data_IF_377232563390
#
_entry.id   IF_377232563390
#
_cell.length_a   1.000
_cell.length_b   1.000
_cell.length_c   1.000
_cell.angle_alpha   90.00
_cell.angle_beta   90.00
_cell.angle_gamma   90.00
#
_symmetry.space_group_name_H-M   'P 1'
#
loop_
_entity.id
_entity.type
_entity.pdbx_description
1 polymer ?
#
# COMPACT_ATOMS: atom_id res chain seq x y z
N UNK A 1 6.34 27.47 -4.71
CA UNK A 1 4.55 27.18 -4.61
C UNK A 1 5.12 26.03 -3.71
N UNK A 2 4.15 26.13 -2.49
CA UNK A 2 4.36 25.01 -1.17
C UNK A 2 2.86 24.28 -1.59
N UNK A 3 3.25 23.23 -2.18
CA UNK A 3 1.91 22.31 -1.85
C UNK A 3 1.48 21.92 -0.61
N UNK A 4 0.93 22.19 0.61
CA UNK A 4 0.33 20.74 1.80
C UNK A 4 -0.29 19.87 1.30
N UNK A 5 0.73 18.59 0.84
CA UNK A 5 0.37 17.27 1.15
C UNK A 5 0.11 16.92 2.34
N UNK A 6 -0.98 17.23 2.79
CA UNK A 6 -1.57 16.64 4.10
C UNK A 6 -2.60 15.32 3.91
N UNK A 7 -2.34 15.02 2.74
CA UNK A 7 -3.27 13.49 2.35
C UNK A 7 -2.41 13.02 1.96
N UNK A 8 -2.81 11.66 2.25
CA UNK A 8 -2.10 10.17 1.67
C UNK A 8 -2.41 10.29 0.31
N UNK A 9 -1.55 10.39 -0.63
CA UNK A 9 -1.78 9.77 -2.15
C UNK A 9 -2.94 8.53 -2.44
N UNK A 10 -4.16 9.17 -3.21
CA UNK A 10 -5.19 8.66 -3.42
C UNK A 10 -4.91 6.79 -3.66
N UNK A 11 -5.91 5.82 -3.19
CA UNK A 11 -5.51 4.70 -3.17
C UNK A 11 -4.21 3.73 -2.54
N UNK A 12 -3.28 4.79 -2.28
CA UNK A 12 -1.91 4.07 -1.73
C UNK A 12 -1.28 3.21 -2.38
N UNK A 13 -1.16 3.13 -3.55
CA UNK A 13 -0.92 2.14 -4.43
C UNK A 13 0.67 1.59 -4.77
N UNK A 14 0.18 0.25 -3.92
CA UNK A 14 1.12 -0.94 -4.17
C UNK A 14 1.95 -1.58 -5.40
N UNK A 15 3.11 -1.46 -6.05
CA UNK A 15 3.74 -2.28 -7.05
C UNK A 15 4.20 -3.15 -6.96
N UNK A 16 4.07 -4.87 -7.17
CA UNK A 16 4.45 -5.52 -7.61
C UNK A 16 5.17 -6.31 -8.84
N UNK A 17 6.46 -6.19 -8.74
CA UNK A 17 7.06 -6.80 -9.75
C UNK A 17 7.75 -8.02 -9.43
N UNK A 18 7.72 -9.35 -10.27
CA UNK A 18 7.60 -10.79 -10.03
C UNK A 18 9.47 -10.25 -10.98
N UNK A 19 9.58 -10.39 -12.17
CA UNK A 19 10.79 -10.49 -12.99
C UNK A 19 12.09 -9.69 -11.92
N UNK A 20 12.05 -8.57 -11.48
CA UNK A 20 13.02 -8.04 -10.31
C UNK A 20 12.70 -8.51 -9.20
N UNK A 21 11.62 -9.21 -8.53
CA UNK A 21 11.46 -9.57 -7.02
C UNK A 21 11.38 -8.49 -5.92
N UNK A 22 10.87 -7.18 -6.46
CA UNK A 22 10.64 -5.92 -6.30
C UNK A 22 9.17 -5.43 -5.74
N UNK A 23 9.10 -4.83 -4.60
CA UNK A 23 8.06 -4.15 -4.17
C UNK A 23 8.01 -2.99 -4.83
N UNK A 24 7.20 -1.74 -5.16
CA UNK A 24 7.11 -0.77 -4.91
C UNK A 24 5.86 0.22 -4.09
N UNK A 25 6.32 1.04 -3.25
CA UNK A 25 5.02 1.53 -2.04
C UNK A 25 5.42 3.32 -2.39
N UNK A 26 4.62 4.11 -1.89
CA UNK A 26 4.65 5.56 -1.33
C UNK A 26 4.86 5.00 0.06
N UNK A 27 5.30 5.60 0.79
CA UNK A 27 5.47 5.39 2.77
C UNK A 27 5.36 6.61 2.73
N UNK A 28 4.57 6.78 3.40
CA UNK A 28 3.67 7.87 3.77
C UNK A 28 4.07 8.01 5.25
N UNK A 29 4.72 9.19 6.11
CA UNK A 29 5.32 9.26 7.22
C UNK A 29 4.03 10.17 7.79
N UNK A 30 3.06 9.67 8.46
CA UNK A 30 2.01 10.54 9.11
C UNK A 30 2.75 10.87 11.00
N UNK A 31 2.73 12.25 11.02
CA UNK A 31 2.85 12.46 11.74
C UNK A 31 1.48 12.72 13.04
N UNK A 32 0.61 12.22 13.53
CA UNK A 32 -0.50 12.55 14.11
C UNK A 32 -0.53 13.83 15.01
N UNK A 33 0.37 14.27 15.50
CA UNK A 33 0.55 15.24 16.46
C UNK A 33 0.98 16.26 15.59
N UNK A 34 1.53 16.68 14.56
CA UNK A 34 1.75 17.89 14.08
C UNK A 34 1.33 18.24 12.32
N UNK A 35 -0.06 18.39 12.46
CA UNK A 35 -0.80 18.30 11.34
C UNK A 35 -0.76 19.74 10.03
N UNK A 36 0.71 20.16 10.70
CA UNK A 36 1.47 21.76 9.73
C UNK A 36 2.44 20.95 9.12
N UNK A 37 3.04 19.72 9.65
CA UNK A 37 4.24 19.28 9.01
C UNK A 37 3.85 18.97 7.40
N UNK A 38 4.92 18.95 6.69
CA UNK A 38 4.82 18.53 5.19
C UNK A 38 4.97 16.75 5.55
N UNK A 39 3.82 16.09 5.14
CA UNK A 39 3.85 14.99 5.20
C UNK A 39 4.24 14.48 4.14
N UNK A 40 5.71 13.77 4.03
CA UNK A 40 6.53 13.28 2.90
C UNK A 40 5.76 12.05 2.09
N UNK A 41 5.45 12.06 1.03
CA UNK A 41 5.21 10.74 0.25
C UNK A 41 6.47 10.35 -0.19
N UNK A 42 7.07 9.55 0.25
CA UNK A 42 8.50 9.27 -0.36
C UNK A 42 8.27 7.76 -1.17
N UNK A 43 8.26 7.96 -2.52
CA UNK A 43 8.30 6.32 -3.15
C UNK A 43 9.36 5.85 -3.23
N UNK A 44 9.19 4.49 -2.41
CA UNK A 44 10.25 3.51 -2.21
C UNK A 44 10.27 2.45 -2.91
N UNK A 45 11.34 1.59 -2.91
CA UNK A 45 11.43 -0.15 -3.26
C UNK A 45 12.12 -0.35 -2.56
N UNK A 46 11.66 -1.90 -2.01
CA UNK A 46 11.85 -2.90 -1.20
C UNK A 46 12.34 -4.21 -2.00
N UNK A 47 13.09 -5.44 -1.33
CA UNK A 47 12.90 -6.36 -2.16
C UNK A 47 12.13 -7.25 -1.35
N UNK A 48 11.13 -8.48 -2.51
CA UNK A 48 10.13 -9.08 -1.73
C UNK A 48 10.83 -9.97 -0.73
N UNK A 49 11.95 -10.72 -0.51
CA UNK A 49 12.65 -11.47 0.38
C UNK A 49 12.58 -10.54 1.91
N UNK A 50 12.16 -9.20 2.04
CA UNK A 50 12.78 -8.21 3.29
C UNK A 50 10.74 -8.17 3.54
N UNK A 51 9.65 -8.79 2.59
CA UNK A 51 8.22 -8.49 2.93
C UNK A 51 7.78 -9.79 3.76
N UNK A 52 7.41 -8.85 4.90
CA UNK A 52 6.26 -9.79 5.53
C UNK A 52 5.07 -9.24 5.56
N UNK A 53 4.02 -10.44 5.74
CA UNK A 53 2.94 -10.11 5.93
C UNK A 53 2.59 -10.01 7.58
N UNK A 54 1.58 -9.08 8.02
CA UNK A 54 1.21 -9.06 9.76
C UNK A 54 0.05 -8.78 9.76
N UNK A 55 -0.66 -9.69 10.33
CA UNK A 55 -2.24 -10.04 10.43
C UNK A 55 -2.17 -8.82 11.66
N UNK A 56 -3.05 -7.79 11.27
CA UNK A 56 -3.65 -6.72 12.64
C UNK A 56 -4.96 -7.00 13.09
N UNK A 57 -5.14 -6.39 13.79
CA UNK A 57 -6.92 -6.53 14.72
C UNK A 57 -6.70 -5.32 15.96
N UNK A 58 -7.86 -4.02 15.00
CA UNK A 58 -8.37 -3.32 16.03
C UNK A 58 -9.74 -3.82 16.63
N UNK A 59 -10.24 -3.34 17.71
CA UNK A 59 -11.35 -3.80 18.67
C UNK A 59 -11.63 -1.87 19.00
N UNK A 60 -12.32 -1.45 18.39
CA UNK A 60 -13.07 -0.66 19.30
C UNK A 60 -14.14 -0.10 19.51
N UNK A 61 -14.65 0.17 20.51
CA UNK A 61 -15.93 0.63 21.36
C UNK A 61 -16.69 1.80 20.61
N UNK A 62 -17.29 1.49 19.93
CA UNK A 62 -17.97 2.63 19.87
C UNK A 62 -19.30 3.18 20.75
N UNK A 63 -18.95 4.24 21.04
CA UNK A 63 -19.95 5.39 21.86
C UNK A 63 -21.09 5.12 22.21
N UNK A 64 -22.06 4.47 21.01
CA UNK A 64 -23.32 3.50 20.97
C UNK A 64 -23.22 2.19 22.06
N UNK A 65 -22.29 1.81 22.06
CA UNK A 65 -21.65 0.49 22.92
C UNK A 65 -21.46 -0.67 21.84
N UNK A 66 -21.75 -0.19 20.42
CA UNK A 66 -21.31 -1.50 19.83
C UNK A 66 -20.12 -1.67 19.73
N UNK A 67 -19.58 -3.03 19.49
CA UNK A 67 -18.04 -3.09 18.95
C UNK A 67 -17.75 -2.97 17.39
N UNK A 68 -17.12 -2.84 17.25
CA UNK A 68 -16.21 -2.21 15.93
C UNK A 68 -14.79 -2.99 15.62
N UNK A 69 -14.91 -4.42 14.91
CA UNK A 69 -13.67 -5.41 14.60
C UNK A 69 -13.36 -4.98 13.61
N UNK A 70 -12.05 -4.65 13.51
CA UNK A 70 -11.43 -4.09 12.32
C UNK A 70 -9.95 -5.54 12.18
N UNK A 71 -9.65 -6.02 11.15
CA UNK A 71 -8.79 -6.84 10.76
C UNK A 71 -7.99 -6.27 9.41
N UNK A 72 -7.04 -6.66 9.50
CA UNK A 72 -6.32 -6.44 8.06
C UNK A 72 -4.89 -7.19 8.19
N UNK A 73 -4.60 -7.15 6.75
CA UNK A 73 -3.15 -7.88 6.25
C UNK A 73 -2.16 -6.40 6.39
N UNK A 74 -1.25 -6.17 7.03
CA UNK A 74 -0.04 -5.03 6.99
C UNK A 74 1.37 -5.57 6.25
N UNK A 75 1.89 -5.38 5.16
CA UNK A 75 2.93 -5.72 4.82
C UNK A 75 4.16 -4.75 5.31
N UNK A 76 4.95 -5.52 6.19
CA UNK A 76 6.06 -5.40 7.42
C UNK A 76 7.37 -5.32 6.36
N UNK A 77 8.24 -4.30 6.29
CA UNK A 77 9.32 -4.56 5.88
C UNK A 77 10.40 -4.80 6.51
N UNK A 78 11.49 -5.68 6.34
CA UNK A 78 12.34 -6.33 7.90
C UNK A 78 13.29 -6.20 7.11
N UNK A 79 14.41 -5.45 7.82
CA UNK A 79 15.95 -5.50 7.65
C UNK A 79 16.45 -6.49 7.99
N UNK A 80 17.18 -6.66 6.42
CA UNK A 80 17.96 -7.97 6.27
C UNK A 80 19.10 -8.27 7.58
N UNK A 81 18.62 -9.67 7.87
CA UNK A 81 19.62 -10.06 9.14
C UNK A 81 19.30 -9.56 10.29
N UNK A 82 18.14 -8.82 10.17
CA UNK A 82 17.64 -8.45 12.05
C UNK A 82 15.71 -8.85 11.76
N UNK A 83 15.22 -8.63 12.61
CA UNK A 83 13.86 -9.08 12.80
C UNK A 83 13.56 -7.45 12.77
N UNK A 84 13.65 -6.60 12.60
CA UNK A 84 13.62 -4.92 13.08
C UNK A 84 12.62 -4.44 11.67
N UNK A 85 11.45 -4.15 12.88
CA UNK A 85 10.31 -3.82 10.84
C UNK A 85 10.72 -2.06 10.73
N UNK A 86 10.94 -1.70 9.37
CA UNK A 86 11.28 -0.35 9.11
C UNK A 86 10.29 0.33 8.73
N UNK A 87 9.51 -0.40 7.74
CA UNK A 87 8.04 0.58 7.51
C UNK A 87 6.99 -0.37 7.49
N UNK A 88 5.62 -0.27 7.36
CA UNK A 88 4.52 -1.01 7.57
C UNK A 88 3.43 -0.27 6.30
N UNK A 89 3.04 -1.10 5.52
CA UNK A 89 2.09 -0.63 4.43
C UNK A 89 0.81 -1.41 4.53
N UNK A 90 -0.34 -1.10 4.75
CA UNK A 90 -2.12 -1.85 4.47
C UNK A 90 -2.26 -2.31 3.64
N UNK A 91 -2.19 -3.78 3.67
CA UNK A 91 -2.76 -4.60 1.92
C UNK A 91 -4.75 -4.46 1.76
N UNK A 92 -4.67 -4.53 3.56
CA UNK A 92 -6.51 -5.33 2.84
C UNK A 92 -6.84 -4.82 4.25
N UNK A 93 -7.86 -3.61 4.30
CA UNK A 93 -8.97 -3.28 5.27
C UNK A 93 -10.43 -4.26 5.45
N UNK A 94 -10.65 -5.07 6.39
CA UNK A 94 -11.61 -5.50 7.10
C UNK A 94 -11.78 -6.66 6.34
N UNK A 95 -11.62 -8.25 6.88
CA UNK A 95 -11.85 -9.15 6.59
C UNK A 95 -11.61 -10.22 5.30
N UNK A 96 -11.18 -9.74 4.13
CA UNK A 96 -10.56 -10.36 3.51
C UNK A 96 -8.85 -10.58 3.09
N UNK A 97 -8.41 -10.45 4.43
CA UNK A 97 -7.87 -10.55 4.54
C UNK A 97 -5.94 -11.62 4.28
N UNK A 98 -6.57 -13.22 4.06
CA UNK A 98 -5.86 -14.00 3.93
C UNK A 98 -5.78 -14.60 2.52
N UNK A 99 -6.90 -14.17 1.87
CA UNK A 99 -6.72 -14.12 0.41
C UNK A 99 -6.25 -13.61 -0.66
N UNK A 100 -6.44 -11.95 -0.11
CA UNK A 100 -5.19 -11.22 -0.78
C UNK A 100 -3.53 -11.62 -0.20
N UNK A 101 -3.27 -11.60 0.72
CA UNK A 101 -1.95 -12.18 1.01
C UNK A 101 -1.31 -13.30 0.22
N UNK A 102 -2.15 -14.49 -0.01
CA UNK A 102 -2.05 -15.91 -0.61
C UNK A 102 -2.13 -15.49 -2.10
N UNK A 103 -2.80 -14.52 -2.57
CA UNK A 103 -2.95 -14.08 -4.01
C UNK A 103 -1.55 -13.26 -4.36
N UNK A 104 -1.08 -12.47 -3.66
CA UNK A 104 0.19 -11.90 -3.66
C UNK A 104 1.02 -12.70 -3.73
N UNK A 105 1.29 -13.96 -3.13
CA UNK A 105 2.49 -15.20 -2.70
C UNK A 105 2.43 -16.09 -4.03
N UNK A 106 1.31 -16.05 -4.13
CA UNK A 106 0.98 -16.69 -5.10
C UNK A 106 1.37 -15.94 -6.74
N UNK A 107 1.15 -15.05 -6.57
CA UNK A 107 1.96 -13.99 -8.03
C UNK A 107 3.24 -13.65 -8.16
N UNK A 108 4.01 -14.04 -6.86
CA UNK A 108 5.18 -13.35 -6.34
C UNK A 108 6.12 -14.79 -6.97
N UNK A 109 5.39 -15.90 -6.48
CA UNK A 109 5.98 -17.38 -6.58
C UNK A 109 6.10 -17.88 -8.20
N UNK A 110 4.50 -18.46 -8.46
CA UNK A 110 3.89 -18.55 -9.95
C UNK A 110 3.98 -17.54 -10.93
N UNK A 111 3.72 -16.62 -10.80
CA UNK A 111 3.42 -15.72 -12.09
C UNK A 111 2.06 -15.89 -12.05
N UNK A 112 1.55 -14.51 -13.10
CA UNK A 112 0.44 -14.37 -13.87
C UNK A 112 -0.28 -15.74 -14.16
N UNK A 113 0.64 -16.64 -14.68
CA UNK A 113 -0.07 -18.27 -15.27
C UNK A 113 -0.82 -18.73 -14.21
N UNK A 114 -0.72 -18.52 -12.92
CA UNK A 114 -1.36 -19.47 -11.91
C UNK A 114 -2.47 -18.52 -11.63
N UNK A 115 -2.57 -17.57 -11.54
CA UNK A 115 -3.80 -17.02 -10.93
C UNK A 115 -4.99 -16.77 -12.16
N UNK A 116 -6.32 -16.63 -11.08
CA UNK A 116 -7.31 -15.88 -11.98
C UNK A 116 -6.87 -15.05 -12.75
N UNK A 117 -7.71 -15.02 -14.12
CA UNK A 117 -7.39 -13.41 -15.14
C UNK A 117 -7.70 -12.38 -14.32
N UNK A 118 -6.82 -11.09 -13.89
CA UNK A 118 -6.90 -9.55 -13.10
C UNK A 118 -8.09 -9.21 -14.13
N UNK A 119 -8.84 -8.18 -12.94
CA UNK A 119 -9.85 -7.57 -13.40
C UNK A 119 -9.24 -6.57 -14.59
N UNK A 120 -9.91 -5.77 -14.53
CA UNK A 120 -9.47 -4.70 -15.68
C UNK A 120 -8.62 -3.60 -14.96
N UNK A 121 -7.42 -2.96 -15.86
CA UNK A 121 -7.02 -2.32 -14.68
C UNK A 121 -7.43 -0.96 -14.66
N UNK A 122 -7.97 -0.69 -13.55
CA UNK A 122 -8.62 0.47 -12.54
C UNK A 122 -7.37 2.05 -13.25
N UNK A 123 -7.74 2.37 -13.26
CA UNK A 123 -6.82 3.95 -13.28
C UNK A 123 -7.25 4.56 -11.42
N UNK A 124 -5.88 4.32 -11.03
CA UNK A 124 -6.39 5.32 -9.37
C UNK A 124 -6.82 7.06 -9.38
N UNK A 125 -6.23 7.23 -10.63
CA UNK A 125 -7.04 9.25 -10.83
C UNK A 125 -8.34 8.78 -11.38
N UNK A 126 -9.05 8.10 -11.69
CA UNK A 126 -10.71 8.00 -12.07
C UNK A 126 -11.31 7.76 -10.46
N UNK A 127 -12.00 8.82 -10.43
CA UNK A 127 -12.45 8.51 -9.01
C UNK A 127 -14.16 9.39 -9.49
N UNK A 128 -14.96 8.59 -9.04
CA UNK A 128 -16.09 9.12 -8.67
C UNK A 128 -17.01 10.54 -8.09
N UNK A 129 -17.63 11.09 -9.18
CA UNK A 129 -17.88 12.45 -9.21
C UNK A 129 -18.25 12.87 -7.84
N UNK A 130 -18.66 11.85 -7.50
CA UNK A 130 -19.46 12.04 -5.60
C UNK A 130 -18.38 12.12 -4.45
N UNK A 131 -17.04 11.58 -5.28
CA UNK A 131 -15.57 11.38 -3.85
C UNK A 131 -14.63 12.13 -3.79
N UNK A 132 -15.41 13.46 -3.17
CA UNK A 132 -14.70 15.07 -2.81
C UNK A 132 -13.27 14.98 -2.18
N UNK A 133 -13.02 13.86 -1.06
CA UNK A 133 -12.58 13.64 -0.23
C UNK A 133 -11.10 13.52 -1.17
N UNK A 134 -11.77 12.30 -2.37
CA UNK A 134 -10.12 11.70 -2.77
C UNK A 134 -9.63 12.44 -4.28
N UNK A 135 -10.85 13.23 -4.31
CA UNK A 135 -10.72 14.69 -5.61
C UNK A 135 -9.83 15.29 -4.93
N UNK A 136 -9.52 15.87 -3.66
CA UNK A 136 -8.62 16.65 -3.07
C UNK A 136 -7.53 16.66 -2.70
N UNK A 137 -7.44 15.11 -2.63
CA UNK A 137 -6.14 13.72 -2.62
C UNK A 137 -4.85 14.69 -3.77
N UNK A 138 -3.69 14.85 -3.39
CA UNK A 138 -3.02 14.47 -4.19
C UNK A 138 -2.93 13.26 -5.36
N UNK A 139 -2.72 13.53 -6.57
CA UNK A 139 -2.83 12.37 -7.42
C UNK A 139 -1.31 11.53 -7.15
N UNK A 140 -1.79 10.36 -7.37
CA UNK A 140 -0.60 9.44 -7.38
C UNK A 140 0.54 9.23 -8.58
N UNK A 141 2.01 10.05 -8.67
CA UNK A 141 2.55 9.84 -9.65
C UNK A 141 3.76 9.64 -9.50
N UNK A 142 4.30 8.26 -9.77
CA UNK A 142 5.12 8.05 -9.53
C UNK A 142 6.77 8.40 -10.33
N UNK A 143 7.96 8.55 -9.73
CA UNK A 143 9.20 9.14 -10.76
C UNK A 143 9.07 8.22 -11.92
N UNK A 144 9.82 8.87 -12.85
CA UNK A 144 9.96 8.13 -14.12
C UNK A 144 10.22 6.94 -14.01
N UNK A 145 11.38 7.04 -13.86
CA UNK A 145 12.83 6.13 -13.40
C UNK A 145 11.94 4.54 -12.51
N UNK A 146 11.41 5.02 -11.70
CA UNK A 146 10.66 3.89 -10.90
C UNK A 146 9.76 3.76 -11.51
N UNK A 147 8.75 4.15 -12.16
CA UNK A 147 7.44 3.96 -13.14
C UNK A 147 7.96 3.21 -14.26
N UNK A 148 9.16 3.41 -14.91
CA UNK A 148 9.82 2.90 -16.33
C UNK A 148 10.51 1.11 -15.30
N UNK A 149 10.72 1.11 -13.91
CA UNK A 149 11.47 0.22 -13.28
C UNK A 149 10.78 -0.99 -13.56
N UNK A 150 9.12 -0.38 -12.44
CA UNK A 150 8.08 -1.38 -11.97
C UNK A 150 7.28 -1.83 -13.10
N UNK A 151 7.58 -1.66 -14.24
CA UNK A 151 6.92 -2.32 -15.38
C UNK A 151 7.55 -2.95 -16.24
N UNK A 152 9.00 -2.84 -16.39
CA UNK A 152 9.88 -3.65 -17.08
C UNK A 152 10.18 -4.64 -16.17
N UNK A 153 10.85 -5.99 -16.90
CA UNK A 153 11.64 -6.76 -16.93
C UNK A 153 13.11 -6.55 -16.96
N UNK A 154 14.43 -7.14 -16.22
CA UNK A 154 15.56 -6.82 -16.08
C UNK A 154 16.23 -7.24 -17.63
#
# INVERSE_FOLDING_TARGET
MFRLSTCAPRDEPIRFNRARGKIYAYNFKYRWWNPFEEWKVDPVSYDWSQVRAELWWRNAALPNGGFFFNNGVMLSIVTPGTNNVIDRFQLSFMGANEHVWAYVCTYMQQGPSALPPPGEPKDHNDVLWCEFALRLAPKVNWPAEMDLESRTAP
#
